data_IF_675077813053
#
_entry.id   IF_675077813053
#
_cell.length_a   1.000
_cell.length_b   1.000
_cell.length_c   1.000
_cell.angle_alpha   90.00
_cell.angle_beta   90.00
_cell.angle_gamma   90.00
#
_symmetry.space_group_name_H-M   'P 1'
#
loop_
_entity.id
_entity.type
_entity.pdbx_description
1 polymer ?
#
# COMPACT_ATOMS: atom_id res chain seq x y z
N UNK A 1 2.97 10.06 17.88
CA UNK A 1 2.94 8.75 16.66
C UNK A 1 2.89 7.84 17.19
N UNK A 2 3.56 7.38 17.97
CA UNK A 2 3.05 5.31 17.87
C UNK A 2 1.73 4.87 17.98
N UNK A 3 0.85 5.54 18.83
CA UNK A 3 -0.40 5.38 18.76
C UNK A 3 -1.48 4.91 17.24
N UNK A 4 -0.99 5.82 16.18
CA UNK A 4 -1.65 5.75 14.95
C UNK A 4 -1.22 4.90 13.70
N UNK A 5 0.22 4.21 14.41
CA UNK A 5 1.01 3.50 13.38
C UNK A 5 0.29 1.78 14.13
N UNK A 6 0.09 1.94 15.32
CA UNK A 6 -0.85 0.91 16.21
C UNK A 6 -1.85 0.86 15.97
N UNK A 7 -2.75 1.66 15.98
CA UNK A 7 -4.48 2.00 15.32
C UNK A 7 -4.12 1.13 14.19
N UNK A 8 -3.42 1.70 13.31
CA UNK A 8 -3.08 1.35 12.03
C UNK A 8 -2.57 -0.43 11.44
N UNK A 9 -1.88 -0.56 12.48
CA UNK A 9 -1.72 -2.00 12.11
C UNK A 9 -2.08 -2.69 12.88
N UNK A 10 -3.13 -2.94 13.94
CA UNK A 10 -3.99 -4.05 13.91
C UNK A 10 -5.52 -3.59 13.27
N UNK A 11 -5.76 -2.45 12.70
CA UNK A 11 -6.89 -2.16 11.84
C UNK A 11 -6.32 -3.51 10.64
N UNK A 12 -5.22 -3.56 10.36
CA UNK A 12 -4.40 -4.79 9.26
C UNK A 12 -4.72 -5.95 9.90
N UNK A 13 -4.41 -6.23 11.23
CA UNK A 13 -4.81 -7.63 11.60
C UNK A 13 -6.49 -7.83 11.85
N UNK A 14 -6.77 -6.44 11.78
CA UNK A 14 -8.44 -7.51 11.83
C UNK A 14 -8.95 -7.51 10.58
N UNK A 15 -8.48 -6.89 9.59
CA UNK A 15 -9.21 -6.79 8.21
C UNK A 15 -9.97 -8.12 7.87
N UNK A 16 -8.69 -9.18 8.23
CA UNK A 16 -9.29 -10.61 7.69
C UNK A 16 -10.80 -10.82 8.79
N UNK A 17 -10.73 -10.91 10.10
CA UNK A 17 -12.18 -11.26 10.87
C UNK A 17 -12.87 -10.50 10.82
N UNK A 18 -12.89 -9.40 10.27
CA UNK A 18 -14.40 -8.96 9.63
C UNK A 18 -14.70 -8.81 8.39
N UNK A 19 -13.92 -9.36 7.50
CA UNK A 19 -14.06 -9.47 5.52
C UNK A 19 -15.46 -10.35 5.18
N UNK A 20 -15.61 -11.25 6.53
CA UNK A 20 -16.64 -12.02 6.13
C UNK A 20 -18.42 -10.94 6.32
N UNK A 21 -18.02 -10.07 7.50
CA UNK A 21 -18.88 -9.11 7.76
C UNK A 21 -19.30 -7.85 6.73
N UNK A 22 -17.95 -7.69 6.09
CA UNK A 22 -18.22 -6.33 5.58
C UNK A 22 -18.25 -7.30 3.50
N UNK A 23 -18.35 -8.01 3.23
CA UNK A 23 -18.86 -8.71 2.38
C UNK A 23 -21.04 -8.13 2.03
N UNK A 24 -21.08 -8.48 3.26
CA UNK A 24 -22.92 -7.95 3.48
C UNK A 24 -22.74 -6.30 3.33
N UNK A 25 -22.05 -5.84 3.67
CA UNK A 25 -22.31 -4.12 3.59
C UNK A 25 -22.03 -3.51 2.14
N UNK A 26 -22.76 -3.92 1.38
CA UNK A 26 -23.08 -2.94 -0.50
C UNK A 26 -23.32 -1.56 -0.29
N UNK A 27 -24.04 -1.11 1.28
CA UNK A 27 -24.93 0.35 0.88
C UNK A 27 -24.55 0.34 2.22
N UNK A 28 -24.50 1.64 2.21
CA UNK A 28 -23.85 2.54 3.39
C UNK A 28 -22.75 2.83 4.32
N UNK A 29 -22.26 4.14 3.84
CA UNK A 29 -21.02 5.04 4.79
C UNK A 29 -20.96 3.93 6.51
N UNK A 30 -19.79 3.55 6.68
CA UNK A 30 -19.29 3.03 8.21
C UNK A 30 -18.09 4.16 8.41
N UNK A 31 -18.37 4.88 9.69
CA UNK A 31 -17.52 5.33 10.23
C UNK A 31 -16.88 4.46 10.95
N UNK A 32 -15.14 4.23 10.91
CA UNK A 32 -14.23 3.28 11.53
C UNK A 32 -14.54 3.69 13.03
N UNK A 33 -15.61 3.24 13.96
CA UNK A 33 -15.22 3.50 15.43
C UNK A 33 -14.06 2.61 16.10
N UNK A 34 -13.05 3.46 15.60
CA UNK A 34 -12.06 2.87 16.64
C UNK A 34 -11.80 2.21 17.99
N UNK A 35 -12.92 3.29 18.78
CA UNK A 35 -13.03 2.68 20.21
C UNK A 35 -13.89 1.34 20.52
N UNK A 36 -14.34 0.69 19.39
CA UNK A 36 -14.76 -0.75 19.68
C UNK A 36 -13.51 -1.78 19.49
N UNK A 37 -11.98 -1.62 18.84
CA UNK A 37 -10.99 -2.13 18.78
C UNK A 37 -10.69 -3.48 20.21
N UNK A 38 -11.79 -4.11 20.86
CA UNK A 38 -11.67 -5.52 21.73
C UNK A 38 -10.01 -5.70 21.68
N UNK A 39 -9.20 -5.79 22.11
CA UNK A 39 -7.70 -6.10 21.84
C UNK A 39 -7.95 -7.88 22.37
N UNK A 40 -8.52 -7.93 20.96
CA UNK A 40 -8.37 -9.35 20.41
C UNK A 40 -7.28 -10.28 20.33
N UNK A 41 -6.49 -10.57 21.51
CA UNK A 41 -5.04 -10.92 21.75
C UNK A 41 -5.03 -12.35 20.86
N UNK A 42 -5.08 -11.67 19.68
CA UNK A 42 -4.79 -12.90 18.63
C UNK A 42 -3.12 -13.52 18.91
N UNK A 43 -2.95 -14.78 19.63
CA UNK A 43 -1.99 -15.35 19.88
C UNK A 43 -1.39 -15.80 18.89
N UNK A 44 -1.84 -15.57 17.65
CA UNK A 44 -0.83 -16.32 16.24
C UNK A 44 -0.66 -15.15 15.25
N UNK A 45 0.83 -15.59 15.39
CA UNK A 45 1.73 -14.71 14.30
C UNK A 45 0.62 -14.40 12.68
N UNK A 46 0.60 -13.04 12.54
CA UNK A 46 0.08 -12.81 11.23
C UNK A 46 0.69 -12.35 9.83
N UNK A 47 0.44 -12.76 8.71
CA UNK A 47 1.39 -12.98 7.76
C UNK A 47 0.77 -11.66 7.19
N UNK A 48 1.85 -10.88 6.75
CA UNK A 48 1.66 -9.57 5.87
C UNK A 48 2.52 -9.56 4.99
N UNK A 49 2.02 -9.28 3.83
CA UNK A 49 3.04 -8.98 2.59
C UNK A 49 2.35 -7.13 2.09
N UNK A 50 3.68 -6.93 2.30
CA UNK A 50 4.12 -5.35 2.04
C UNK A 50 4.79 -5.38 0.58
N UNK A 51 3.88 -4.22 -0.33
CA UNK A 51 4.64 -4.28 -1.79
C UNK A 51 4.79 -2.63 -1.58
N UNK A 52 5.94 -1.91 -1.70
CA UNK A 52 5.92 -0.95 -1.87
C UNK A 52 6.51 -0.43 -2.69
N UNK A 53 7.15 0.68 -3.48
CA UNK A 53 8.16 1.39 -4.33
C UNK A 53 7.51 2.95 -4.22
N UNK A 54 7.87 3.85 -3.94
CA UNK A 54 9.86 3.69 -4.12
C UNK A 54 9.90 2.96 -2.96
N UNK A 55 11.55 2.38 -2.86
CA UNK A 55 12.45 1.94 -1.92
C UNK A 55 12.20 2.54 -0.65
N UNK A 56 11.36 1.71 0.78
CA UNK A 56 11.65 2.37 1.91
C UNK A 56 13.25 2.18 2.59
N UNK A 57 14.40 1.67 1.82
CA UNK A 57 15.29 1.29 2.32
C UNK A 57 16.35 2.94 1.72
N UNK A 58 16.32 2.89 -0.04
CA UNK A 58 17.34 3.99 -0.35
C UNK A 58 16.50 5.38 -0.22
N UNK A 59 15.48 5.56 -0.67
CA UNK A 59 14.69 6.67 -1.43
C UNK A 59 14.08 7.18 0.24
N UNK A 60 14.18 8.16 0.23
CA UNK A 60 13.88 9.47 1.56
C UNK A 60 12.63 10.35 0.73
N UNK A 61 11.65 10.12 0.96
CA UNK A 61 9.96 10.46 0.67
C UNK A 61 8.82 10.64 1.33
N UNK A 62 7.81 11.18 2.05
CA UNK A 62 7.12 11.24 2.88
C UNK A 62 6.40 9.45 2.98
N UNK A 63 6.19 9.08 1.65
CA UNK A 63 5.50 7.62 1.88
C UNK A 63 6.76 6.63 1.93
N UNK A 64 8.20 6.85 2.17
CA UNK A 64 8.99 5.71 2.56
C UNK A 64 9.33 5.91 4.11
N UNK A 65 8.81 7.22 4.46
CA UNK A 65 8.86 7.62 5.76
C UNK A 65 8.03 6.62 6.99
N UNK A 66 6.65 6.56 6.36
CA UNK A 66 5.43 6.15 6.59
C UNK A 66 5.90 4.79 6.90
N UNK A 67 6.21 4.28 5.54
CA UNK A 67 6.67 2.65 5.65
C UNK A 67 7.40 2.33 6.52
N UNK A 68 8.69 2.86 6.57
CA UNK A 68 9.28 2.79 8.03
C UNK A 68 9.35 2.71 9.44
N UNK A 69 8.34 3.64 9.85
CA UNK A 69 7.48 3.59 10.79
C UNK A 69 6.87 2.31 11.11
N UNK A 70 5.89 1.94 9.64
CA UNK A 70 5.09 0.77 9.97
C UNK A 70 6.00 -0.55 10.39
N UNK A 71 7.11 -0.86 9.38
CA UNK A 71 8.03 -1.39 9.82
C UNK A 71 8.91 -1.57 10.96
N UNK A 72 9.18 -0.46 11.38
CA UNK A 72 9.85 -0.48 12.74
C UNK A 72 8.75 -0.79 13.72
N UNK A 73 7.46 -0.06 13.68
CA UNK A 73 5.94 -1.16 14.74
C UNK A 73 5.77 -2.43 14.61
N UNK A 74 6.13 -3.08 13.41
CA UNK A 74 5.90 -4.28 13.14
C UNK A 74 6.78 -5.40 13.64
N UNK A 75 8.28 -4.13 13.63
CA UNK A 75 8.84 -5.56 13.97
C UNK A 75 9.47 -4.88 15.75
N UNK A 76 8.85 -3.94 16.24
CA UNK A 76 9.21 -3.53 17.54
C UNK A 76 8.56 -4.58 18.87
N UNK A 77 6.39 -4.27 18.19
CA UNK A 77 5.69 -4.17 19.00
C UNK A 77 4.48 -5.27 18.24
N UNK A 78 5.27 -6.25 17.73
CA UNK A 78 4.24 -7.59 16.85
C UNK A 78 5.57 -8.96 16.80
N UNK A 79 4.55 -9.72 16.75
CA UNK A 79 5.39 -11.13 15.97
C UNK A 79 5.03 -11.47 14.71
N UNK A 80 4.30 -10.54 14.13
CA UNK A 80 3.87 -10.50 12.93
C UNK A 80 5.07 -11.05 11.76
N UNK A 81 4.30 -11.96 10.74
CA UNK A 81 5.71 -12.44 10.13
C UNK A 81 5.22 -11.55 8.39
N UNK A 82 6.37 -10.83 8.55
CA UNK A 82 6.46 -9.79 7.28
C UNK A 82 7.13 -10.14 6.25
N UNK A 83 6.73 -9.41 5.26
CA UNK A 83 7.59 -9.53 3.92
C UNK A 83 7.69 -8.47 3.37
N UNK A 84 8.16 -7.65 2.87
CA UNK A 84 8.72 -6.52 2.42
C UNK A 84 9.34 -7.37 0.85
N UNK A 85 8.46 -6.74 -0.21
CA UNK A 85 8.87 -6.50 -1.82
C UNK A 85 8.65 -4.98 -2.15
N UNK A 86 10.25 -4.43 -2.65
CA UNK A 86 10.39 -3.75 -2.87
C UNK A 86 11.55 -3.68 -4.56
N UNK A 87 11.48 -2.15 -5.03
CA UNK A 87 12.32 -2.01 -5.69
C UNK A 87 13.44 -1.44 -5.13
N UNK A 88 14.53 -1.79 -5.85
CA UNK A 88 16.12 -1.23 -5.88
C UNK A 88 16.82 -0.72 -6.88
N UNK A 89 17.08 0.43 -7.18
CA UNK A 89 18.10 0.75 -8.45
C UNK A 89 19.28 1.53 -7.98
N UNK A 90 19.70 1.75 -6.72
CA UNK A 90 20.70 2.30 -5.90
C UNK A 90 21.85 2.09 -5.44
N UNK A 91 21.03 1.16 -5.07
CA UNK A 91 22.16 0.35 -3.87
C UNK A 91 23.05 -1.18 -4.71
N UNK A 92 24.15 -1.02 -4.92
CA UNK A 92 24.84 -2.23 -5.67
C UNK A 92 24.76 -3.53 -4.68
N UNK A 93 24.75 -3.30 -3.30
CA UNK A 93 24.28 -4.07 -2.35
C UNK A 93 23.58 -3.97 -1.58
N UNK A 94 21.93 -3.98 -1.74
CA UNK A 94 20.98 -4.09 -0.44
C UNK A 94 20.68 -4.85 0.52
N UNK A 95 20.38 -4.51 1.49
CA UNK A 95 20.28 -5.31 2.40
C UNK A 95 19.44 -6.31 2.05
N UNK A 96 19.42 -7.92 2.74
CA UNK A 96 18.56 -8.52 2.51
C UNK A 96 17.18 -8.75 3.77
N UNK A 97 17.48 -8.28 4.79
CA UNK A 97 16.99 -7.93 5.88
C UNK A 97 16.20 -6.43 6.31
N UNK A 98 15.29 -6.18 6.66
CA UNK A 98 14.98 -4.87 7.38
C UNK A 98 15.26 -5.11 9.22
N UNK A 99 16.00 -4.70 10.02
CA UNK A 99 16.29 -4.92 11.22
C UNK A 99 16.42 -6.49 11.88
N UNK A 100 17.28 -7.09 10.95
CA UNK A 100 17.41 -8.46 11.05
C UNK A 100 16.24 -9.55 10.93
N UNK A 101 14.83 -8.84 10.97
CA UNK A 101 13.50 -9.07 11.16
C UNK A 101 12.62 -9.68 9.89
N UNK A 102 12.57 -8.78 8.99
CA UNK A 102 11.74 -8.58 7.88
C UNK A 102 12.30 -9.08 6.70
N UNK A 103 12.13 -10.06 6.05
CA UNK A 103 13.22 -10.77 4.80
C UNK A 103 12.66 -8.92 3.68
N UNK A 104 13.26 -9.14 2.93
CA UNK A 104 13.22 -8.39 1.59
C UNK A 104 13.55 -9.21 -0.02
N UNK A 105 12.70 -8.51 -0.31
CA UNK A 105 12.55 -8.87 -1.87
C UNK A 105 12.79 -7.89 -2.69
N UNK A 106 13.64 -7.91 -3.67
CA UNK A 106 13.98 -6.87 -4.46
C UNK A 106 13.22 -7.36 -6.31
N UNK A 107 12.68 -6.36 -6.59
CA UNK A 107 11.73 -6.60 -7.86
C UNK A 107 13.26 -5.24 -8.86
N UNK A 108 13.17 -5.96 -10.17
CA UNK A 108 14.34 -4.68 -10.44
C UNK A 108 13.61 -3.65 -11.30
N UNK A 109 14.25 -2.56 -10.55
CA UNK A 109 13.62 -1.43 -11.28
C UNK A 109 14.52 -0.44 -11.97
N UNK A 110 13.60 0.55 -12.35
CA UNK A 110 14.66 1.74 -12.95
C UNK A 110 13.90 3.31 -12.26
N UNK A 111 14.95 4.27 -12.50
CA UNK A 111 14.28 5.20 -12.28
C UNK A 111 13.48 6.24 -13.33
N UNK A 112 12.46 6.84 -12.89
CA UNK A 112 12.02 7.73 -13.83
C UNK A 112 12.81 8.50 -14.15
N UNK A 113 12.54 9.13 -15.19
CA UNK A 113 13.44 10.37 -16.43
C UNK A 113 13.00 10.99 -15.54
N UNK A 114 13.19 12.78 -15.27
CA UNK A 114 13.15 13.27 -14.58
C UNK A 114 12.37 12.95 -13.28
N UNK A 115 12.47 12.28 -13.04
CA UNK A 115 11.84 11.84 -10.99
C UNK A 115 13.36 10.93 -10.74
N UNK A 116 14.40 11.99 -9.64
CA UNK A 116 15.32 11.80 -9.53
C UNK A 116 15.08 10.68 -8.18
N UNK A 117 13.82 10.79 -7.64
CA UNK A 117 13.31 10.10 -5.86
C UNK A 117 12.41 9.06 -6.23
N UNK A 118 12.17 8.84 -7.58
CA UNK A 118 10.73 7.90 -7.74
C UNK A 118 11.94 6.75 -8.05
N UNK A 119 11.80 5.58 -8.21
CA UNK A 119 12.03 4.08 -8.17
C UNK A 119 10.88 3.71 -8.55
N UNK A 120 10.69 2.92 -9.99
CA UNK A 120 9.47 2.02 -10.01
C UNK A 120 10.01 0.35 -10.85
N UNK A 121 9.32 -0.71 -10.74
CA UNK A 121 9.74 -1.65 -11.05
C UNK A 121 8.64 -2.08 -11.90
N UNK A 122 8.53 -2.50 -13.12
CA UNK A 122 7.77 -3.35 -13.70
C UNK A 122 8.55 -5.23 -13.06
N UNK A 123 8.08 -5.53 -12.20
CA UNK A 123 8.45 -6.91 -11.74
C UNK A 123 8.11 -7.75 -12.78
N UNK A 124 9.29 -8.41 -13.54
CA UNK A 124 9.02 -8.74 -14.75
C UNK A 124 9.28 -10.58 -14.25
N UNK A 125 9.97 -10.35 -13.16
CA UNK A 125 10.25 -11.89 -12.59
C UNK A 125 9.11 -12.53 -11.60
N UNK A 126 8.18 -11.53 -11.66
CA UNK A 126 7.18 -11.93 -10.96
C UNK A 126 7.52 -12.47 -9.23
N UNK A 127 8.45 -11.05 -8.70
CA UNK A 127 8.94 -11.90 -7.53
C UNK A 127 7.89 -11.31 -6.64
N UNK A 128 6.56 -10.19 -6.61
CA UNK A 128 5.84 -10.17 -5.79
C UNK A 128 5.10 -11.44 -5.95
N UNK A 129 4.24 -12.12 -6.88
CA UNK A 129 3.92 -13.34 -7.12
C UNK A 129 4.51 -14.70 -6.47
N UNK A 130 5.91 -14.87 -6.96
CA UNK A 130 6.14 -15.67 -6.42
C UNK A 130 6.22 -15.89 -4.31
N UNK A 131 7.11 -14.58 -3.44
CA UNK A 131 6.64 -14.15 -2.65
C UNK A 131 5.06 -14.23 -1.96
N UNK A 132 4.48 -13.73 -2.29
CA UNK A 132 2.78 -13.78 -1.91
C UNK A 132 1.97 -15.66 -2.19
N UNK A 133 2.94 -16.10 -3.15
CA UNK A 133 2.47 -17.57 -3.13
C UNK A 133 3.01 -18.92 -2.04
N UNK A 134 4.35 -18.05 -1.93
CA UNK A 134 5.01 -19.06 -0.60
C UNK A 134 4.97 -18.39 0.88
N UNK A 135 4.22 -17.30 1.08
CA UNK A 135 4.42 -16.70 2.23
C UNK A 135 2.72 -17.12 2.75
N UNK A 136 1.82 -17.25 1.91
CA UNK A 136 0.44 -17.33 1.85
C UNK A 136 0.03 -16.08 2.99
N UNK A 137 -0.01 -14.71 2.97
CA UNK A 137 0.07 -13.64 3.63
C UNK A 137 -1.78 -13.55 3.63
N UNK A 138 -1.72 -13.42 5.27
CA UNK A 138 -3.44 -13.16 5.26
C UNK A 138 -3.90 -11.12 4.78
N UNK A 139 -2.89 -10.42 4.57
CA UNK A 139 -3.06 -9.25 4.09
C UNK A 139 -2.21 -9.30 3.17
N UNK A 140 -2.12 -8.28 1.66
CA UNK A 140 -1.48 -7.64 0.88
C UNK A 140 -1.72 -6.20 1.02
N UNK A 141 -0.92 -5.41 1.10
CA UNK A 141 -0.51 -4.12 1.41
C UNK A 141 0.54 -3.41 0.89
N UNK A 142 -0.26 -2.83 -0.75
CA UNK A 142 0.79 -1.99 -1.61
C UNK A 142 0.61 -0.26 -2.06
N UNK A 143 1.37 0.07 -1.73
CA UNK A 143 2.00 1.42 -2.00
C UNK A 143 1.23 1.72 -3.44
N UNK A 144 0.34 2.71 -3.35
CA UNK A 144 -0.30 3.54 -4.66
C UNK A 144 0.38 5.04 -4.79
N UNK A 145 1.04 5.46 -6.10
CA UNK A 145 0.74 4.49 -6.85
C UNK A 145 2.24 3.94 -7.01
N UNK A 146 1.99 2.36 -7.98
CA UNK A 146 3.14 1.50 -8.11
C UNK A 146 2.41 0.82 -9.51
N UNK A 147 3.65 -0.01 -9.90
CA UNK A 147 3.44 -0.93 -10.71
C UNK A 147 3.41 -2.48 -10.71
N UNK A 148 3.60 -2.15 -9.43
CA UNK A 148 3.11 -3.77 -8.64
C UNK A 148 1.78 -3.79 -8.07
N UNK A 149 0.76 -2.39 -8.16
CA UNK A 149 -0.45 -2.49 -7.73
C UNK A 149 -1.30 -3.67 -9.19
N UNK A 150 -0.92 -3.49 -10.45
CA UNK A 150 -2.05 -5.05 -11.13
C UNK A 150 -1.44 -6.16 -10.76
N UNK A 151 -0.03 -6.58 -10.31
CA UNK A 151 0.08 -7.79 -9.55
C UNK A 151 -0.49 -8.16 -8.24
N UNK A 152 -0.25 -7.07 -7.35
CA UNK A 152 -0.90 -7.21 -6.36
C UNK A 152 -2.43 -7.51 -6.71
N UNK A 153 -3.36 -6.74 -7.33
CA UNK A 153 -5.00 -6.77 -7.68
C UNK A 153 -4.92 -8.54 -8.21
N UNK A 154 -4.12 -8.95 -9.10
CA UNK A 154 -4.10 -10.30 -9.59
C UNK A 154 -3.83 -11.40 -8.86
N UNK A 155 -2.80 -11.20 -7.84
CA UNK A 155 -2.80 -12.35 -6.83
C UNK A 155 -3.78 -12.52 -5.61
N UNK A 156 -4.39 -10.99 -5.52
CA UNK A 156 -5.00 -11.25 -4.24
C UNK A 156 -6.58 -11.69 -5.00
N UNK A 157 -6.94 -12.01 -5.79
CA UNK A 157 -7.81 -12.60 -6.91
C UNK A 157 -7.63 -13.79 -7.10
N UNK A 158 -6.14 -14.04 -6.95
CA UNK A 158 -6.22 -15.63 -7.87
C UNK A 158 -6.12 -16.68 -6.04
N UNK A 159 -5.62 -15.66 -5.03
CA UNK A 159 -5.28 -16.03 -3.58
C UNK A 159 -6.25 -16.35 -2.84
N UNK A 160 -7.41 -15.10 -3.18
CA UNK A 160 -8.43 -14.61 -2.26
C UNK A 160 -7.69 -13.92 -1.48
N UNK A 161 -6.77 -13.31 -0.69
CA UNK A 161 -6.40 -12.46 -0.12
C UNK A 161 -7.28 -11.13 0.01
N UNK A 162 -7.26 -10.64 0.90
CA UNK A 162 -7.46 -9.06 1.24
C UNK A 162 -6.42 -8.08 0.60
N UNK A 163 -6.84 -7.24 -0.31
CA UNK A 163 -5.60 -6.36 -0.28
C UNK A 163 -6.05 -4.56 0.33
N UNK A 164 -5.33 -4.17 0.43
CA UNK A 164 -4.92 -2.68 1.13
C UNK A 164 -4.04 -1.72 0.07
N UNK A 165 -4.86 -0.82 -0.42
CA UNK A 165 -3.67 0.26 -1.01
C UNK A 165 -3.87 1.41 -0.04
N UNK A 166 -2.50 1.97 -0.33
CA UNK A 166 -2.10 3.33 0.21
C UNK A 166 -1.79 4.05 -0.39
N UNK A 167 -2.79 5.17 -1.20
CA UNK A 167 -2.33 5.86 -2.07
C UNK A 167 -1.93 7.50 -1.21
N UNK A 168 -1.01 7.97 -2.27
CA UNK A 168 0.45 8.46 -1.01
C UNK A 168 1.16 9.67 -2.28
N UNK A 169 0.98 9.44 -3.67
CA UNK A 169 1.31 10.67 -4.39
C UNK A 169 0.36 11.24 -5.44
N UNK A 170 -0.09 12.44 -5.61
CA UNK A 170 -1.10 12.98 -5.87
C UNK A 170 -1.03 13.13 -7.54
N UNK A 171 -0.57 12.02 -8.18
CA UNK A 171 -0.21 11.74 -9.48
C UNK A 171 -1.64 12.97 -10.34
N UNK A 172 -2.80 13.25 -10.65
CA UNK A 172 -3.64 13.95 -11.38
C UNK A 172 -3.18 15.19 -11.23
N UNK A 173 -2.82 15.64 -10.04
CA UNK A 173 -1.82 17.22 -10.44
C UNK A 173 -0.83 17.24 -10.47
N UNK A 174 -0.73 15.93 -10.87
CA UNK A 174 0.90 16.46 -11.68
C UNK A 174 1.25 15.77 -12.74
N UNK A 175 0.59 15.76 -13.38
CA UNK A 175 0.18 15.46 -14.74
C UNK A 175 -0.35 16.89 -15.29
N UNK A 176 -1.41 17.49 -14.49
CA UNK A 176 -1.60 18.77 -14.81
C UNK A 176 -0.77 19.67 -14.43
N UNK A 177 0.23 19.85 -14.04
CA UNK A 177 1.21 20.77 -13.73
C UNK A 177 2.38 20.52 -14.67
N UNK A 178 2.93 19.37 -15.15
CA UNK A 178 4.34 18.94 -16.09
C UNK A 178 4.03 18.89 -17.62
N UNK A 179 3.13 18.67 -17.66
CA UNK A 179 2.40 18.21 -18.93
C UNK A 179 2.07 19.19 -20.24
N UNK A 180 2.50 18.97 -21.70
CA UNK A 180 1.89 20.43 -22.57
C UNK A 180 0.49 20.20 -22.15
N UNK A 181 0.08 21.61 -21.85
CA UNK A 181 -1.86 21.60 -22.00
C UNK A 181 -2.41 20.76 -23.37
N UNK A 182 -1.95 20.57 -24.38
CA UNK A 182 -3.02 19.76 -25.40
C UNK A 182 -2.74 18.24 -25.17
N UNK A 183 -2.14 17.74 -24.19
CA UNK A 183 -1.84 16.58 -23.70
C UNK A 183 -2.78 16.42 -22.40
N UNK A 184 -2.39 17.47 -21.30
CA UNK A 184 -2.93 17.33 -20.17
C UNK A 184 -4.58 17.01 -19.57
N UNK A 185 -5.14 17.29 -20.08
CA UNK A 185 -6.58 16.70 -19.91
C UNK A 185 -6.55 15.28 -20.80
N UNK A 186 -6.10 14.84 -21.63
CA UNK A 186 -6.15 13.18 -21.87
C UNK A 186 -5.42 12.41 -20.90
N UNK A 187 -4.28 12.52 -20.34
CA UNK A 187 -3.40 12.28 -19.79
C UNK A 187 -4.00 12.25 -18.08
N UNK A 188 -4.44 13.19 -17.96
CA UNK A 188 -5.22 13.50 -16.61
C UNK A 188 -6.77 12.31 -16.43
N UNK A 189 -7.50 12.33 -17.46
CA UNK A 189 -8.66 11.22 -17.83
C UNK A 189 -8.30 9.63 -17.66
N UNK A 190 -6.83 9.44 -18.38
CA UNK A 190 -6.48 8.32 -18.48
C UNK A 190 -5.42 8.41 -16.80
N UNK A 191 -5.11 9.05 -16.16
CA UNK A 191 -4.35 8.47 -14.76
C UNK A 191 -5.89 8.40 -13.84
N UNK A 192 -7.14 9.36 -13.89
CA UNK A 192 -8.12 8.84 -13.13
C UNK A 192 -8.49 7.55 -12.98
N UNK A 193 -8.90 7.12 -14.70
CA UNK A 193 -9.41 5.16 -15.20
C UNK A 193 -8.41 4.48 -14.55
N UNK A 194 -7.07 4.82 -14.50
CA UNK A 194 -5.80 3.75 -13.66
C UNK A 194 -6.28 4.06 -12.60
N UNK A 195 -6.47 5.11 -11.79
CA UNK A 195 -6.77 5.10 -10.34
C UNK A 195 -8.10 4.36 -10.24
N UNK A 196 -8.88 4.13 -10.65
CA UNK A 196 -10.34 3.72 -10.56
C UNK A 196 -10.44 2.35 -10.65
N UNK A 197 -9.58 2.10 -11.51
CA UNK A 197 -9.52 0.75 -12.10
C UNK A 197 -9.09 -0.43 -11.06
N UNK A 198 -7.53 0.32 -10.59
CA UNK A 198 -7.03 -0.45 -9.58
C UNK A 198 -7.71 0.18 -8.02
N UNK A 199 -7.72 1.01 -7.98
CA UNK A 199 -8.39 0.73 -5.99
C UNK A 199 -9.91 1.14 -6.55
N UNK A 200 -10.73 0.18 -7.28
CA UNK A 200 -11.60 -0.63 -6.92
C UNK A 200 -11.34 -2.15 -7.17
N UNK A 201 -10.11 -2.55 -7.36
CA UNK A 201 -10.12 -3.80 -6.96
C UNK A 201 -9.28 -4.01 -5.74
N UNK A 202 -8.61 -2.98 -5.09
CA UNK A 202 -8.49 -3.43 -3.48
C UNK A 202 -9.92 -3.18 -2.77
N UNK A 203 -9.79 -3.62 -1.91
CA UNK A 203 -10.89 -3.98 -0.85
C UNK A 203 -10.77 -2.37 0.05
N UNK A 204 -9.91 -2.16 0.71
CA UNK A 204 -9.76 -0.89 1.45
C UNK A 204 -8.47 0.11 0.37
N UNK A 205 -8.59 1.04 0.09
CA UNK A 205 -7.57 2.08 0.11
C UNK A 205 -7.61 3.44 0.75
N UNK A 206 -6.30 3.41 1.03
CA UNK A 206 -6.01 4.11 2.67
C UNK A 206 -5.22 5.52 2.18
N UNK A 207 -5.64 6.86 2.31
CA UNK A 207 -5.16 8.23 2.07
C UNK A 207 -4.61 8.58 3.22
N UNK A 208 -4.08 10.03 2.91
CA UNK A 208 -3.12 10.52 4.17
C UNK A 208 -3.40 12.12 4.54
N UNK A 209 -4.87 12.20 4.03
CA UNK A 209 -5.84 13.29 4.68
C UNK A 209 -7.28 13.29 3.64
N UNK A 210 -7.95 14.14 4.52
CA UNK A 210 -9.26 13.65 4.13
C UNK A 210 -9.58 14.71 2.70
N UNK A 211 -8.72 15.73 2.18
CA UNK A 211 -8.96 16.27 1.43
C UNK A 211 -8.77 15.36 0.28
N UNK A 212 -7.72 14.23 0.22
CA UNK A 212 -7.81 13.43 -1.14
C UNK A 212 -8.85 12.40 -1.20
N UNK A 213 -9.05 12.02 0.30
CA UNK A 213 -10.30 11.01 0.18
C UNK A 213 -11.45 11.88 -0.57
N UNK A 214 -11.76 13.20 -0.17
CA UNK A 214 -12.82 13.22 -1.15
C UNK A 214 -12.62 13.74 -2.95
N UNK A 215 -11.07 13.76 -3.33
CA UNK A 215 -10.60 14.21 -4.50
C UNK A 215 -10.84 12.51 -4.82
N UNK A 216 -10.40 11.57 -4.19
CA UNK A 216 -10.80 9.76 -4.74
C UNK A 216 -12.29 9.97 -4.64
N UNK A 217 -12.91 10.08 -3.62
CA UNK A 217 -15.05 10.17 -3.72
C UNK A 217 -15.35 10.57 -4.73
N UNK A 218 -14.76 11.99 -5.49
CA UNK A 218 -15.40 12.79 -6.30
C UNK A 218 -15.21 12.18 -7.78
N UNK A 219 -14.14 10.98 -7.79
CA UNK A 219 -13.81 10.24 -9.30
C UNK A 219 -14.84 9.00 -8.91
N UNK A 220 -15.52 8.38 -8.18
CA UNK A 220 -15.64 7.27 -7.83
C UNK A 220 -15.35 6.59 -7.36
N UNK A 221 -14.04 6.42 -6.85
CA UNK A 221 -12.76 5.49 -6.14
C UNK A 221 -13.71 4.98 -4.94
N UNK A 222 -13.89 3.80 -4.69
CA UNK A 222 -14.63 3.25 -3.47
C UNK A 222 -13.93 3.43 -2.42
N UNK A 223 -14.38 2.78 -1.32
CA UNK A 223 -13.57 2.52 0.27
C UNK A 223 -12.26 3.01 0.36
N UNK A 224 -12.42 4.41 0.56
CA UNK A 224 -11.74 5.54 1.07
C UNK A 224 -11.55 5.63 2.23
N UNK A 225 -10.83 5.85 3.57
CA UNK A 225 -10.39 5.78 4.91
C UNK A 225 -9.25 6.27 5.20
N UNK A 226 -9.31 7.15 5.72
CA UNK A 226 -7.90 8.42 6.37
C UNK A 226 -7.16 7.90 6.79
N UNK A 227 -5.79 7.56 6.78
CA UNK A 227 -4.98 6.83 8.10
C UNK A 227 -3.82 8.18 8.65
N UNK A 228 -4.35 8.65 9.76
CA UNK A 228 -3.73 9.54 10.20
C UNK A 228 -2.69 9.68 10.15
N UNK A 229 -2.10 11.01 10.16
CA UNK A 229 -0.65 11.50 10.56
C UNK A 229 -0.44 11.31 11.50
N UNK A 230 0.24 10.68 12.33
CA UNK A 230 1.05 10.67 13.54
C UNK A 230 2.12 12.17 13.95
N UNK A 231 0.75 13.09 14.15
CA UNK A 231 1.59 14.26 14.62
C UNK A 231 2.97 14.32 15.52
#
# INVERSE_FOLDING_TARGET
>A
IVLHEAQYAEGLRTFNVDFVTWKSIRHNTMVVNCRQVQRSHHTNKFRICLLVESSPITSVNRQTVRFRRLLDFLVDQTDDDVQLVTSEVVMRIPPTMWRGRVPIHYTQGFMVPYFSDVSVSFDWTATALAVISEQRPQVIHVSSPSLLMPLACLASRIFQIPLVASYHAHLPVYARTKLPPIINFIVECLVWAILFMFHSCADLTVVMSPQRRRDLEEHSIPRCVVWPKGV
#
